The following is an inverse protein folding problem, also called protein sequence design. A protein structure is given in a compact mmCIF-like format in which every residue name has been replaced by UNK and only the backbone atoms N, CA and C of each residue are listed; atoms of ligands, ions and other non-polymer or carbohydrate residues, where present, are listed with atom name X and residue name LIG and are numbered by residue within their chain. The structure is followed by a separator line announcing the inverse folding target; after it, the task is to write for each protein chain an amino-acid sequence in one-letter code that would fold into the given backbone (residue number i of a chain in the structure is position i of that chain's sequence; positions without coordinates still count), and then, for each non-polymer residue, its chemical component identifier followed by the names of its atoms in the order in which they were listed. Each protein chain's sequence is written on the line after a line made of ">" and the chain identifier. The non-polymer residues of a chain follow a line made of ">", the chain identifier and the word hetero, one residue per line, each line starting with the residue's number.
data_IF_065714822005
#
_entry.id   IF_065714822005
#
_cell.length_a   1.000
_cell.length_b   1.000
_cell.length_c   1.000
_cell.angle_alpha   90.00
_cell.angle_beta   90.00
_cell.angle_gamma   90.00
#
_symmetry.space_group_name_H-M   'P 1'
#
loop_
_entity.id
_entity.type
_entity.pdbx_description
1 polymer ?
#
# COMPACT_ATOMS: atom_id res chain seq x y z
N UNK A 1 13.15 -15.66 5.62
CA UNK A 1 12.64 -14.54 5.54
C UNK A 1 11.44 -14.78 5.83
N UNK A 2 10.60 -14.07 6.83
CA UNK A 2 9.28 -13.95 7.33
C UNK A 2 8.58 -13.12 7.08
N UNK A 3 7.10 -13.27 5.92
CA UNK A 3 6.68 -12.22 5.42
C UNK A 3 5.87 -11.78 5.87
N UNK A 4 5.21 -12.15 7.20
CA UNK A 4 4.04 -11.73 7.95
C UNK A 4 4.97 -10.96 9.06
N UNK A 5 6.28 -10.40 9.61
CA UNK A 5 7.15 -9.09 9.99
C UNK A 5 8.15 -8.84 8.93
N UNK A 6 7.38 -8.16 8.20
CA UNK A 6 8.77 -7.70 6.69
C UNK A 6 8.32 -6.18 7.53
N UNK A 7 9.84 -5.70 7.46
CA UNK A 7 10.25 -3.94 7.80
C UNK A 7 8.92 -3.44 7.19
N UNK A 8 8.79 -2.39 7.83
CA UNK A 8 7.75 -1.13 7.03
C UNK A 8 8.35 0.33 6.83
N UNK A 9 8.06 0.69 5.90
CA UNK A 9 8.90 2.13 5.82
C UNK A 9 7.42 2.82 5.09
N UNK A 10 7.57 4.08 5.80
CA UNK A 10 6.31 5.26 5.61
C UNK A 10 6.18 5.49 4.27
N UNK A 11 5.32 5.65 3.20
CA UNK A 11 4.96 6.76 2.41
C UNK A 11 5.85 8.26 2.78
N UNK A 12 6.42 8.51 2.09
CA UNK A 12 6.79 9.87 2.27
C UNK A 12 6.32 10.77 1.23
N UNK A 13 6.21 10.52 -0.29
CA UNK A 13 6.00 11.35 -1.45
C UNK A 13 4.59 11.62 -1.03
N UNK A 14 3.69 12.42 -1.88
CA UNK A 14 2.63 12.40 -2.38
C UNK A 14 2.02 12.96 -3.62
N UNK A 15 3.18 13.19 -4.56
CA UNK A 15 2.83 13.24 -5.98
C UNK A 15 3.89 12.40 -6.59
N UNK A 16 2.98 11.80 -7.47
CA UNK A 16 3.60 10.58 -8.05
C UNK A 16 3.14 10.85 -9.74
N UNK A 17 2.76 11.91 -10.30
CA UNK A 17 2.25 12.23 -11.85
C UNK A 17 2.65 13.61 -12.25
N UNK A 18 3.32 14.35 -11.22
CA UNK A 18 4.34 15.46 -12.07
C UNK A 18 5.51 14.82 -12.28
N UNK A 19 5.85 15.29 -14.02
CA UNK A 19 7.02 15.02 -14.78
C UNK A 19 8.50 15.33 -13.45
N UNK A 20 8.16 16.84 -13.04
CA UNK A 20 9.51 17.22 -12.01
C UNK A 20 9.28 17.03 -10.58
N UNK A 21 9.72 17.29 -9.73
CA UNK A 21 9.18 16.68 -8.63
C UNK A 21 10.39 18.05 -7.39
N UNK A 22 9.29 19.15 -6.78
CA UNK A 22 10.31 20.28 -6.09
C UNK A 22 10.44 19.42 -4.43
N UNK A 23 11.58 18.75 -4.28
CA UNK A 23 11.94 18.71 -2.78
C UNK A 23 12.17 19.58 -1.85
N UNK A 24 11.95 21.12 -2.32
CA UNK A 24 11.88 22.38 -1.31
C UNK A 24 10.59 22.71 -1.09
N UNK A 25 9.42 22.05 -1.79
CA UNK A 25 7.69 22.19 -1.36
C UNK A 25 7.30 21.51 -0.48
N UNK A 26 7.09 21.91 0.89
CA UNK A 26 6.44 21.05 1.74
C UNK A 26 4.78 19.96 1.45
N UNK A 27 4.36 20.77 -0.16
CA UNK A 27 3.54 20.50 -0.29
C UNK A 27 3.39 18.62 -0.56
N UNK A 28 5.03 18.34 -1.51
CA UNK A 28 4.97 16.72 -2.07
C UNK A 28 5.58 16.15 -1.26
N UNK A 29 5.03 16.27 0.49
CA UNK A 29 4.94 15.41 1.07
C UNK A 29 3.90 15.01 2.14
N UNK A 30 4.06 13.90 2.06
CA UNK A 30 2.72 13.40 3.12
C UNK A 30 2.75 13.69 4.43
N UNK A 31 2.02 14.21 4.94
CA UNK A 31 1.68 14.45 6.47
C UNK A 31 2.08 12.89 7.52
N UNK A 32 2.97 12.95 7.82
CA UNK A 32 3.55 11.48 8.70
C UNK A 32 2.70 11.72 10.05
N UNK A 33 2.38 12.52 10.78
CA UNK A 33 1.53 12.42 11.89
C UNK A 33 0.45 11.48 11.72
N UNK A 34 -0.03 11.15 10.46
CA UNK A 34 -1.21 10.66 10.29
C UNK A 34 -1.04 9.18 9.64
N UNK A 35 -1.42 8.01 10.24
CA UNK A 35 -1.35 6.83 8.96
C UNK A 35 -2.56 7.12 7.71
N UNK A 36 -1.77 6.11 6.66
CA UNK A 36 -2.36 6.24 5.55
C UNK A 36 -4.00 6.52 5.10
N UNK A 37 -4.46 5.47 5.83
CA UNK A 37 -5.96 5.15 6.36
C UNK A 37 -6.80 6.57 6.78
N UNK A 38 -5.95 7.89 7.44
CA UNK A 38 -6.80 8.90 7.68
C UNK A 38 -6.03 9.70 7.10
N UNK A 39 -5.34 9.79 5.90
CA UNK A 39 -4.77 11.09 5.12
C UNK A 39 -5.99 11.30 4.03
N UNK A 40 -6.88 10.91 4.01
CA UNK A 40 -8.30 11.08 3.01
C UNK A 40 -9.44 11.71 3.66
N UNK A 41 -9.46 12.70 4.00
CA UNK A 41 -10.88 13.47 4.72
C UNK A 41 -12.52 12.14 5.08
N UNK A 42 -13.31 12.61 3.21
CA UNK A 42 -13.98 11.83 3.25
C UNK A 42 -14.15 10.32 3.61
N UNK A 43 -13.07 9.58 3.09
CA UNK A 43 -12.78 8.22 3.42
C UNK A 43 -12.77 8.23 5.13
N UNK A 44 -12.03 8.96 5.40
CA UNK A 44 -12.11 8.64 7.29
C UNK A 44 -13.36 8.75 7.99
N UNK A 45 -14.24 9.66 7.42
CA UNK A 45 -15.32 9.94 7.57
C UNK A 45 -15.94 8.83 7.70
N UNK A 46 -16.13 8.58 6.79
CA UNK A 46 -16.93 6.96 6.35
C UNK A 46 -16.14 5.52 7.40
N UNK A 47 -15.50 5.67 7.40
CA UNK A 47 -14.76 4.72 8.02
C UNK A 47 -14.70 4.97 9.64
N UNK A 48 -14.88 6.15 9.76
CA UNK A 48 -15.60 6.76 11.26
C UNK A 48 -17.15 6.40 11.78
N UNK A 49 -18.00 6.59 10.50
CA UNK A 49 -19.29 5.74 10.37
C UNK A 49 -19.28 4.51 10.60
N UNK A 50 -19.07 3.57 9.88
CA UNK A 50 -18.66 2.42 9.58
C UNK A 50 -18.29 2.15 11.13
N UNK A 51 -17.51 2.80 11.90
CA UNK A 51 -17.31 2.19 13.27
C UNK A 51 -18.14 2.23 13.97
N UNK A 52 -18.72 3.39 14.08
CA UNK A 52 -20.18 3.54 14.98
C UNK A 52 -21.01 2.73 15.03
N UNK A 53 -21.14 2.22 13.71
CA UNK A 53 -22.69 1.35 13.24
C UNK A 53 -21.86 -0.06 13.84
N UNK A 54 -20.86 -0.39 14.13
CA UNK A 54 -20.18 -1.66 14.53
C UNK A 54 -20.55 -1.75 16.17
N UNK A 55 -19.92 -0.16 17.10
CA UNK A 55 -20.11 -0.04 18.24
C UNK A 55 -22.06 -0.23 18.57
N UNK A 56 -23.04 -0.07 17.42
CA UNK A 56 -24.62 0.58 18.02
C UNK A 56 -24.64 -1.24 17.71
N UNK A 57 -23.98 -2.09 16.75
CA UNK A 57 -24.54 -3.52 16.57
C UNK A 57 -23.80 -4.40 17.39
N UNK A 58 -23.12 -3.66 19.17
CA UNK A 58 -22.40 -4.29 19.72
C UNK A 58 -21.60 -5.26 19.66
N UNK A 59 -20.32 -5.15 18.04
CA UNK A 59 -19.61 -5.84 17.19
C UNK A 59 -18.06 -5.05 17.82
N UNK A 60 -16.88 -5.62 17.79
CA UNK A 60 -16.04 -5.16 18.38
C UNK A 60 -15.57 -4.46 17.27
N UNK A 61 -15.63 -2.54 17.58
CA UNK A 61 -15.25 -2.23 15.99
C UNK A 61 -13.59 -1.49 16.24
N UNK A 62 -13.40 -1.04 14.76
CA UNK A 62 -12.63 -0.94 14.13
C UNK A 62 -12.12 -0.12 12.94
N UNK A 63 -11.10 0.92 12.75
CA UNK A 63 -11.22 1.66 11.46
C UNK A 63 -10.83 0.64 10.20
N UNK A 64 -9.80 0.03 10.47
CA UNK A 64 -9.58 -0.27 8.97
C UNK A 64 -9.49 -2.05 9.40
N UNK A 65 -10.20 -2.51 8.48
CA UNK A 65 -10.51 -4.27 8.40
C UNK A 65 -9.00 -4.62 7.92
N UNK A 66 -7.70 -4.14 7.19
CA UNK A 66 -6.43 -4.53 6.64
C UNK A 66 -5.69 -3.82 7.49
N UNK A 67 -4.89 -4.05 7.43
CA UNK A 67 -3.35 -4.17 8.04
C UNK A 67 -2.40 -3.59 7.24
N UNK A 68 -1.37 -2.21 7.70
CA UNK A 68 -0.79 -1.48 6.53
C UNK A 68 0.80 -2.12 6.01
N UNK A 69 0.91 -3.97 6.68
CA UNK A 69 1.48 -4.66 6.38
C UNK A 69 0.91 -6.09 6.72
N UNK A 70 1.42 -7.12 5.31
CA UNK A 70 0.54 -8.03 5.12
C UNK A 70 1.48 -9.03 4.26
N UNK A 71 1.64 -10.32 4.59
CA UNK A 71 2.43 -10.71 3.08
C UNK A 71 1.76 -10.81 2.00
N UNK A 72 0.43 -10.33 1.67
CA UNK A 72 -0.14 -9.98 -0.04
C UNK A 72 0.70 -8.79 0.30
N UNK A 73 0.61 -8.36 0.69
CA UNK A 73 1.23 -6.61 0.36
C UNK A 73 2.78 -6.44 -0.34
N UNK A 74 3.44 -7.33 0.90
CA UNK A 74 5.26 -7.56 0.61
C UNK A 74 5.40 -8.02 -0.51
N UNK A 75 4.56 -9.10 -1.04
CA UNK A 75 4.67 -9.49 -2.20
C UNK A 75 3.97 -8.85 -3.64
N UNK A 76 2.57 -8.33 -3.08
CA UNK A 76 2.24 -7.40 -4.22
C UNK A 76 3.52 -6.07 -4.66
N UNK A 77 4.52 -5.42 -3.63
CA UNK A 77 5.82 -4.85 -4.16
C UNK A 77 6.82 -5.98 -4.88
N UNK A 78 7.03 -6.96 -4.23
CA UNK A 78 7.72 -7.60 -4.45
C UNK A 78 7.88 -8.49 -6.06
N UNK A 79 6.75 -8.01 -6.60
CA UNK A 79 5.91 -9.27 -7.61
C UNK A 79 7.26 -10.02 -8.30
N UNK A 80 7.92 -8.65 -9.43
CA UNK A 80 8.58 -8.76 -9.73
C UNK A 80 10.14 -9.30 -9.40
N UNK A 81 10.67 -8.99 -8.11
CA UNK A 81 12.08 -9.76 -7.30
C UNK A 81 11.80 -11.03 -6.92
N UNK A 82 10.12 -11.38 -6.42
CA UNK A 82 10.41 -12.62 -5.99
C UNK A 82 9.25 -13.12 -6.35
N UNK A 83 8.71 -13.84 -7.80
CA UNK A 83 7.87 -13.86 -8.48
C UNK A 83 7.09 -15.33 -7.74
N UNK A 84 8.07 -16.56 -7.97
CA UNK A 84 7.61 -17.86 -7.79
C UNK A 84 7.07 -17.87 -5.70
N UNK A 85 7.41 -16.84 -4.92
CA UNK A 85 6.06 -16.64 -4.27
C UNK A 85 5.23 -15.86 -3.81
N UNK A 86 4.72 -15.26 -4.97
CA UNK A 86 3.55 -14.78 -5.32
C UNK A 86 3.27 -16.28 -6.33
N UNK A 87 3.45 -16.34 -6.97
CA UNK A 87 2.69 -17.92 -7.36
C UNK A 87 2.28 -18.58 -6.24
N UNK A 88 3.20 -18.46 -5.35
CA UNK A 88 2.75 -19.70 -3.93
C UNK A 88 1.37 -19.29 -3.60
N UNK A 89 1.44 -17.95 -2.91
CA UNK A 89 0.42 -17.33 -2.10
C UNK A 89 -0.51 -17.38 -2.84
N UNK A 90 -1.18 -17.32 -4.35
CA UNK A 90 -2.39 -17.47 -5.46
C UNK A 90 -2.38 -18.98 -6.07
N UNK A 91 -2.03 -19.57 -5.12
CA UNK A 91 -2.42 -20.96 -5.45
C UNK A 91 -1.93 -21.18 -7.01
N UNK A 92 -0.68 -20.94 -7.48
CA UNK A 92 0.33 -21.56 -8.83
C UNK A 92 -0.21 -20.78 -9.81
N UNK A 93 -1.20 -19.34 -9.53
CA UNK A 93 -1.47 -18.74 -10.85
C UNK A 93 -1.40 -16.89 -10.23
N UNK A 94 -1.26 -16.15 -11.18
CA UNK A 94 -0.94 -14.44 -10.88
C UNK A 94 -2.11 -14.45 -10.41
N UNK A 95 -2.61 -13.65 -9.70
CA UNK A 95 -3.67 -12.81 -9.82
C UNK A 95 -4.21 -11.73 -10.71
N UNK A 96 -5.59 -11.86 -10.91
CA UNK A 96 -5.89 -10.47 -12.02
C UNK A 96 -5.06 -9.57 -12.27
N UNK A 97 -4.64 -9.11 -13.50
CA UNK A 97 -3.58 -8.03 -13.73
C UNK A 97 -3.91 -6.50 -13.26
N UNK A 98 -5.28 -6.46 -12.90
CA UNK A 98 -6.15 -4.98 -12.54
C UNK A 98 -5.86 -4.73 -10.79
N UNK A 99 -5.42 -6.09 -10.12
CA UNK A 99 -4.84 -6.37 -8.64
C UNK A 99 -3.10 -6.52 -8.55
N UNK A 100 -2.58 -6.08 -9.52
CA UNK A 100 -0.90 -6.83 -9.27
C UNK A 100 -0.58 -5.19 -9.87
N UNK A 101 0.71 -5.36 -8.97
CA UNK A 101 1.31 -3.98 -8.92
C UNK A 101 2.31 -3.20 -10.05
N UNK A 102 1.62 -2.68 -11.23
CA UNK A 102 2.08 -2.28 -12.24
C UNK A 102 2.41 -0.39 -12.36
N UNK A 103 1.77 0.46 -11.15
CA UNK A 103 1.91 1.88 -10.76
C UNK A 103 2.15 2.55 -9.33
N UNK A 104 2.95 3.20 -9.71
CA UNK A 104 3.54 3.93 -7.54
C UNK A 104 2.69 4.57 -7.95
N UNK A 105 1.63 5.38 -9.19
CA UNK A 105 0.86 6.59 -8.65
C UNK A 105 -0.49 5.99 -8.68
N UNK A 106 -0.85 5.16 -9.19
CA UNK A 106 -2.18 4.20 -8.66
C UNK A 106 -1.74 3.68 -7.48
N UNK A 107 -0.76 2.91 -7.10
CA UNK A 107 -0.75 2.41 -5.96
C UNK A 107 -0.78 3.02 -5.17
N UNK A 108 -0.32 4.82 -4.76
CA UNK A 108 -0.75 5.52 -3.51
C UNK A 108 -2.24 6.05 -3.73
N UNK A 109 -3.06 6.53 -5.16
CA UNK A 109 -4.42 6.65 -5.37
C UNK A 109 -5.41 5.51 -4.68
N UNK A 110 -5.22 4.47 -4.52
CA UNK A 110 -5.68 3.16 -4.17
C UNK A 110 -5.80 3.41 -2.21
N UNK A 111 -4.41 3.90 -2.27
CA UNK A 111 -4.34 4.14 -0.59
C UNK A 111 -5.13 5.14 -0.06
N UNK A 112 -5.48 5.59 -0.89
CA UNK A 112 -6.62 6.77 -0.61
C UNK A 112 -7.61 6.96 -0.68
N UNK A 113 -8.17 6.25 -1.18
CA UNK A 113 -9.32 5.88 -2.12
C UNK A 113 -9.99 4.79 -1.91
N UNK A 114 -9.62 3.43 -1.23
CA UNK A 114 -9.95 2.27 -1.04
C UNK A 114 -10.15 1.96 0.15
N UNK A 115 -11.40 1.94 0.80
CA UNK A 115 -11.81 1.40 2.23
C UNK A 115 -10.66 0.37 2.70
N UNK A 116 -10.28 -0.68 1.84
CA UNK A 116 -10.02 -1.81 2.22
C UNK A 116 -8.29 -1.98 2.03
N UNK A 117 -7.79 -0.55 1.71
CA UNK A 117 -6.47 -0.57 0.95
C UNK A 117 -5.48 0.59 1.79
N UNK A 118 -4.70 0.26 2.73
CA UNK A 118 -4.28 0.96 3.96
C UNK A 118 -2.40 0.56 3.99
N UNK A 119 -1.84 0.04 2.90
CA UNK A 119 -0.41 -0.52 2.80
C UNK A 119 0.23 0.59 2.67
N UNK A 120 1.21 0.69 3.61
CA UNK A 120 2.57 0.73 3.44
C UNK A 120 3.64 0.19 2.43
N UNK A 121 5.11 1.19 2.54
CA UNK A 121 5.64 0.61 1.57
C UNK A 121 6.96 -0.20 2.48
N UNK A 122 7.90 -1.15 1.71
CA UNK A 122 8.62 -1.48 2.35
C UNK A 122 10.33 -1.13 2.34
N UNK A 123 11.47 -1.78 3.08
CA UNK A 123 12.55 -0.95 2.55
C UNK A 123 13.28 -0.39 1.37
N UNK A 124 12.52 -1.49 0.42
CA UNK A 124 13.20 -1.59 -1.29
C UNK A 124 12.90 -0.43 -1.95
N UNK A 125 12.11 0.41 -1.60
CA UNK A 125 11.64 1.40 -2.29
C UNK A 125 12.59 2.86 -1.77
N UNK A 126 13.69 2.57 -0.63
CA UNK A 126 14.64 3.17 -0.25
C UNK A 126 15.93 2.98 -0.58
N UNK A 127 16.35 1.76 -0.67
CA UNK A 127 17.71 1.05 -0.85
C UNK A 127 17.95 0.47 -2.04
N UNK A 128 18.54 1.41 -2.93
CA UNK A 128 19.57 0.91 -3.96
C UNK A 128 19.86 -1.00 -4.26
N UNK A 129 19.54 -1.69 -5.18
CA UNK A 129 19.29 -1.41 -6.65
C UNK A 129 17.70 -1.52 -6.59
N UNK A 130 17.03 -0.61 -7.35
CA UNK A 130 15.60 -0.57 -7.49
C UNK A 130 15.13 -1.45 -8.49
N UNK A 131 15.90 -2.73 -8.43
CA UNK A 131 15.58 -3.52 -9.70
C UNK A 131 14.09 -4.50 -9.39
N UNK A 132 13.70 -4.15 -8.24
CA UNK A 132 12.16 -4.82 -8.12
C UNK A 132 11.22 -4.29 -8.80
N UNK A 133 11.52 -3.20 -9.32
CA UNK A 133 10.21 -2.70 -9.90
C UNK A 133 10.29 -2.63 -11.24
N UNK A 134 11.38 -3.36 -11.52
CA UNK A 134 11.67 -3.70 -13.33
C UNK A 134 11.53 -5.18 -13.95
N UNK A 135 10.61 -5.77 -14.74
CA UNK A 135 10.53 -6.75 -15.41
C UNK A 135 11.61 -7.41 -15.75
N UNK A 136 12.81 -7.78 -15.26
CA UNK A 136 13.95 -8.60 -16.17
C UNK A 136 13.45 -9.91 -16.58
N UNK A 137 12.42 -10.61 -16.01
CA UNK A 137 11.95 -11.98 -16.00
C UNK A 137 11.08 -12.09 -17.20
N UNK A 138 10.45 -10.97 -18.03
CA UNK A 138 9.56 -11.29 -19.08
C UNK A 138 8.21 -11.76 -18.15
N UNK A 139 7.78 -11.57 -17.10
CA UNK A 139 6.95 -12.25 -16.69
C UNK A 139 5.40 -11.49 -17.11
#
# INVERSE_FOLDING_TARGET
>A
NDLTQWPVMPWVLRDYRSETLNLDDPAVYRDLARPVGALDEERLATLRERMRQMKLAKMPPYLYGTHYSAPGYVLYWLIRAAPAHHLRLQSGRYDAPDRQFHSIAESWESVLTSSADVKELTPEFFTPPADFLTNVRDL
#
